data_IF_978066838120
#
_entry.id   IF_978066838120
#
_cell.length_a   1.000
_cell.length_b   1.000
_cell.length_c   1.000
_cell.angle_alpha   90.00
_cell.angle_beta   90.00
_cell.angle_gamma   90.00
#
_symmetry.space_group_name_H-M   'P 1'
#
loop_
_entity.id
_entity.type
_entity.pdbx_description
1 polymer ?
#
# COMPACT_ATOMS: atom_id res chain seq x y z
N UNK A 1 9.86 -14.80 -1.69
CA UNK A 1 8.90 -15.35 -0.89
C UNK A 1 7.89 -16.32 -2.13
N UNK A 2 7.47 -17.62 -1.64
CA UNK A 2 6.89 -18.66 -2.66
C UNK A 2 5.71 -19.07 -1.78
N UNK A 3 4.44 -20.13 -2.31
CA UNK A 3 3.84 -20.30 -1.60
C UNK A 3 4.22 -22.21 -1.45
N UNK A 4 3.79 -22.56 -0.47
CA UNK A 4 4.26 -23.57 -0.36
C UNK A 4 3.35 -24.75 -1.36
N UNK A 5 3.91 -26.07 -1.63
CA UNK A 5 3.17 -26.74 -2.59
C UNK A 5 2.18 -27.03 -2.35
N UNK A 6 1.34 -27.62 -1.12
CA UNK A 6 0.31 -28.38 -0.90
C UNK A 6 -0.63 -26.97 -1.10
N UNK A 7 -0.53 -25.71 -1.07
CA UNK A 7 -1.29 -24.57 -1.25
C UNK A 7 -1.72 -23.90 -2.91
N UNK A 8 -0.71 -24.32 -3.85
CA UNK A 8 -0.51 -23.88 -4.60
C UNK A 8 -1.98 -23.42 -5.65
N UNK A 9 -1.84 -22.50 -6.16
CA UNK A 9 -3.13 -22.20 -7.12
C UNK A 9 -4.75 -21.84 -6.19
N UNK A 10 -4.49 -22.30 -4.77
CA UNK A 10 -5.42 -22.72 -3.53
C UNK A 10 -5.60 -21.31 -3.02
N UNK A 11 -7.13 -20.69 -2.87
CA UNK A 11 -7.18 -19.59 -1.62
C UNK A 11 -8.79 -19.75 -1.19
N UNK A 12 -8.79 -19.67 0.12
CA UNK A 12 -10.08 -19.66 0.64
C UNK A 12 -10.60 -18.11 1.05
N UNK A 13 -12.04 -18.30 0.39
CA UNK A 13 -12.63 -17.09 1.07
C UNK A 13 -13.77 -17.41 1.32
N UNK A 14 -14.14 -16.54 2.56
CA UNK A 14 -15.36 -16.69 3.00
C UNK A 14 -16.46 -16.85 2.77
N UNK A 15 -17.35 -17.59 3.00
CA UNK A 15 -18.67 -17.55 2.11
C UNK A 15 -18.61 -18.40 0.95
N UNK A 16 -17.66 -18.92 0.36
CA UNK A 16 -17.57 -19.70 -0.94
C UNK A 16 -16.80 -20.73 -0.58
N UNK A 17 -15.74 -20.47 0.19
CA UNK A 17 -14.94 -21.90 0.41
C UNK A 17 -13.52 -21.56 0.02
N UNK A 18 -13.17 -22.87 -0.87
CA UNK A 18 -11.96 -22.85 -1.07
C UNK A 18 -12.02 -22.64 -2.99
N UNK A 19 -11.39 -21.97 -3.65
CA UNK A 19 -11.44 -21.64 -4.49
C UNK A 19 -9.84 -21.79 -5.04
N UNK A 20 -9.68 -22.35 -6.85
CA UNK A 20 -8.77 -22.44 -7.36
C UNK A 20 -8.01 -21.39 -8.62
N UNK A 21 -7.74 -20.26 -8.11
CA UNK A 21 -7.37 -19.06 -8.80
C UNK A 21 -6.73 -19.38 -10.29
N UNK A 22 -5.97 -20.38 -10.75
CA UNK A 22 -5.09 -20.57 -12.07
C UNK A 22 -6.22 -21.01 -12.98
N UNK A 23 -6.97 -21.99 -12.24
CA UNK A 23 -8.30 -22.33 -13.34
C UNK A 23 -9.30 -21.71 -13.52
N UNK A 24 -9.51 -19.91 -12.28
CA UNK A 24 -10.78 -19.51 -13.07
C UNK A 24 -9.91 -18.16 -13.94
N UNK A 25 -8.80 -18.14 -13.39
CA UNK A 25 -8.05 -16.69 -14.28
C UNK A 25 -6.56 -16.86 -14.80
N UNK A 26 -6.62 -18.73 -14.99
CA UNK A 26 -5.31 -18.51 -16.13
C UNK A 26 -4.13 -17.95 -15.44
N UNK A 27 -2.90 -18.22 -16.31
CA UNK A 27 -1.75 -18.66 -15.64
C UNK A 27 -1.44 -17.21 -15.40
N UNK A 28 -1.61 -16.51 -15.88
CA UNK A 28 -0.95 -14.95 -15.76
C UNK A 28 -1.75 -14.17 -14.56
N UNK A 29 -2.67 -14.65 -13.86
CA UNK A 29 -3.03 -14.67 -12.78
C UNK A 29 -2.05 -15.15 -11.76
N UNK A 30 -0.72 -16.34 -12.02
CA UNK A 30 -0.12 -16.96 -11.22
C UNK A 30 1.35 -16.47 -11.19
N UNK A 31 2.13 -16.01 -9.88
CA UNK A 31 2.92 -15.80 -9.88
C UNK A 31 4.05 -16.60 -8.58
N UNK A 32 5.17 -17.52 -8.95
CA UNK A 32 5.41 -18.61 -8.34
C UNK A 32 6.48 -18.09 -7.57
N UNK A 33 7.05 -16.86 -7.44
CA UNK A 33 7.77 -15.92 -6.54
C UNK A 33 7.51 -14.83 -6.84
N UNK A 34 7.98 -13.83 -5.88
CA UNK A 34 8.16 -12.43 -6.13
C UNK A 34 9.34 -12.30 -4.48
N UNK A 35 10.10 -11.08 -4.44
CA UNK A 35 10.87 -10.45 -4.04
C UNK A 35 10.08 -9.72 -2.84
N UNK A 36 10.07 -10.03 -1.32
CA UNK A 36 9.37 -9.30 -1.03
C UNK A 36 10.10 -7.73 -0.98
N UNK A 37 9.39 -6.31 -0.86
CA UNK A 37 9.81 -5.16 -1.23
C UNK A 37 9.10 -4.00 -0.29
N UNK A 38 7.85 -4.75 0.15
CA UNK A 38 6.65 -3.85 0.77
C UNK A 38 6.04 -4.72 1.64
N UNK A 39 5.79 -4.14 2.53
CA UNK A 39 4.54 -4.36 3.72
C UNK A 39 3.17 -3.90 3.66
N UNK A 40 2.42 -3.91 3.52
CA UNK A 40 0.84 -3.89 3.49
C UNK A 40 0.12 -3.92 5.44
N UNK A 41 0.41 -3.08 6.11
CA UNK A 41 -0.09 -3.56 7.58
C UNK A 41 -1.94 -3.34 7.68
N UNK A 42 -2.49 -4.15 7.26
CA UNK A 42 -3.87 -3.93 7.96
C UNK A 42 -4.04 -3.61 8.92
N UNK A 43 -4.69 -2.62 9.58
CA UNK A 43 -4.62 -2.67 11.17
C UNK A 43 -6.09 -2.12 11.14
N UNK A 44 -7.05 -2.19 12.40
CA UNK A 44 -8.20 -1.53 12.74
C UNK A 44 -7.53 -0.47 13.34
N UNK A 45 -8.38 0.59 13.24
CA UNK A 45 -7.40 1.87 13.78
C UNK A 45 -9.15 2.80 14.06
N UNK A 46 -9.00 3.10 15.32
CA UNK A 46 -9.94 4.00 16.00
C UNK A 46 -10.09 5.46 15.25
N UNK A 47 -10.62 6.40 15.81
CA UNK A 47 -11.25 7.78 15.39
C UNK A 47 -10.05 8.42 15.89
N UNK A 48 -9.41 8.45 17.18
CA UNK A 48 -8.39 9.16 17.58
C UNK A 48 -7.17 8.46 16.78
N UNK A 49 -7.01 7.52 16.52
CA UNK A 49 -5.46 6.71 16.08
C UNK A 49 -5.45 7.43 14.52
N UNK A 50 -6.24 7.36 13.80
CA UNK A 50 -6.58 7.74 12.46
C UNK A 50 -5.94 9.48 12.18
N UNK A 51 -6.89 10.46 13.45
CA UNK A 51 -6.62 11.41 13.29
C UNK A 51 -4.84 12.09 13.77
N UNK A 52 -4.30 10.87 14.22
CA UNK A 52 -2.72 11.09 14.68
C UNK A 52 -2.06 10.44 13.28
N UNK A 53 -2.97 10.10 12.20
CA UNK A 53 -2.36 9.44 11.10
C UNK A 53 -1.60 11.27 10.04
N UNK A 54 -0.10 10.93 9.97
CA UNK A 54 -0.07 12.19 9.18
C UNK A 54 -0.82 12.21 7.53
N UNK A 55 -1.56 12.93 7.14
CA UNK A 55 -2.68 13.12 5.82
C UNK A 55 -1.16 13.59 4.83
N UNK A 56 -0.12 13.82 4.98
CA UNK A 56 0.80 14.61 4.01
C UNK A 56 1.96 13.30 3.74
N UNK A 57 2.53 12.39 4.44
CA UNK A 57 3.50 11.66 4.59
C UNK A 57 3.19 9.83 5.05
N UNK A 58 1.50 10.08 5.49
CA UNK A 58 1.12 8.50 5.45
C UNK A 58 2.11 7.74 6.88
N UNK A 59 1.89 6.75 7.33
CA UNK A 59 2.07 5.99 7.96
C UNK A 59 3.66 4.83 7.34
N UNK A 60 4.66 5.66 6.96
CA UNK A 60 5.66 4.40 6.04
C UNK A 60 6.78 4.27 7.63
N UNK A 61 7.31 2.88 7.51
CA UNK A 61 7.88 2.13 8.62
C UNK A 61 8.70 1.31 7.89
N UNK A 62 9.71 0.46 8.82
CA UNK A 62 10.37 -0.46 8.60
C UNK A 62 10.10 -2.13 9.70
N UNK A 63 10.30 -2.62 8.54
CA UNK A 63 10.16 -3.86 9.43
C UNK A 63 10.97 -5.04 8.71
N UNK A 64 11.56 -5.43 9.99
CA UNK A 64 13.05 -6.43 9.92
C UNK A 64 12.40 -8.19 9.91
N UNK A 65 12.73 -8.71 8.25
CA UNK A 65 12.45 -9.93 8.08
C UNK A 65 13.56 -10.81 7.91
N UNK A 66 14.08 -12.10 8.54
CA UNK A 66 15.19 -12.42 8.48
C UNK A 66 16.53 -11.88 8.67
N UNK A 67 16.42 -10.13 9.26
CA UNK A 67 17.48 -9.57 9.71
C UNK A 67 17.65 -8.87 8.57
N UNK A 68 16.71 -8.52 7.49
CA UNK A 68 16.49 -7.58 6.22
C UNK A 68 15.27 -6.71 6.70
N UNK A 69 15.69 -5.22 6.50
CA UNK A 69 14.78 -4.21 6.54
C UNK A 69 13.97 -4.22 5.26
N UNK A 70 12.54 -4.38 5.56
CA UNK A 70 11.51 -4.15 4.46
C UNK A 70 10.78 -2.69 5.11
N UNK A 71 10.55 -2.07 4.09
CA UNK A 71 9.67 -1.01 3.90
C UNK A 71 8.09 -1.12 4.47
N UNK A 72 7.49 -0.90 5.48
CA UNK A 72 5.94 -0.92 5.86
C UNK A 72 5.35 0.05 5.73
N UNK A 73 3.72 0.00 5.32
CA UNK A 73 2.71 0.94 5.44
C UNK A 73 1.79 0.62 6.25
N UNK A 74 1.32 1.08 6.94
CA UNK A 74 -0.25 1.17 7.45
C UNK A 74 -1.30 1.68 7.23
N UNK A 75 -2.15 0.72 6.31
CA UNK A 75 -3.78 1.31 5.96
C UNK A 75 -4.60 1.06 6.84
N UNK A 76 -5.66 1.90 7.43
CA UNK A 76 -6.16 1.32 9.00
C UNK A 76 -7.39 1.14 7.79
N UNK A 77 -8.24 0.18 8.48
CA UNK A 77 -9.16 -0.82 7.93
C UNK A 77 -10.47 -0.07 8.94
N UNK A 78 -11.54 -0.08 8.10
CA UNK A 78 -12.79 1.20 8.57
C UNK A 78 -13.54 0.70 7.20
N UNK A 79 -14.86 0.56 7.57
CA UNK A 79 -16.31 0.06 6.52
C UNK A 79 -16.17 1.45 5.97
N UNK A 80 -16.58 1.14 4.37
CA UNK A 80 -16.64 2.17 3.39
C UNK A 80 -15.11 2.27 2.66
N UNK A 81 -14.09 1.71 3.36
CA UNK A 81 -13.03 1.59 2.30
C UNK A 81 -13.26 0.36 1.83
N UNK A 82 -12.83 0.71 0.38
CA UNK A 82 -12.10 -0.88 -0.50
C UNK A 82 -10.95 -0.70 -0.61
N UNK A 83 -10.79 -2.19 0.58
CA UNK A 83 -9.09 -2.01 1.00
C UNK A 83 -8.59 -2.33 -0.36
N UNK A 84 -8.90 -3.12 -1.39
CA UNK A 84 -8.09 -3.98 -3.01
C UNK A 84 -7.51 -2.56 -3.51
N UNK A 85 -8.34 -1.11 -3.49
CA UNK A 85 -7.97 0.22 -4.46
C UNK A 85 -6.92 0.83 -3.49
N UNK A 86 -7.10 0.77 -1.80
CA UNK A 86 -6.34 1.21 -1.52
C UNK A 86 -4.92 0.72 -1.34
N UNK A 87 -4.52 -0.45 -1.41
CA UNK A 87 -3.27 -1.54 -1.39
C UNK A 87 -3.04 -1.23 -2.94
N UNK A 88 -3.49 -1.16 -3.91
CA UNK A 88 -3.11 -1.08 -5.25
C UNK A 88 -2.45 0.83 -5.23
N UNK A 89 -3.06 1.51 -4.48
CA UNK A 89 -2.60 3.14 -4.80
C UNK A 89 -1.57 2.57 -3.60
N UNK A 90 -1.37 2.19 -2.68
CA UNK A 90 -0.13 1.67 -1.77
C UNK A 90 0.90 1.96 -2.76
N UNK A 91 0.84 0.48 -3.63
CA UNK A 91 1.82 -0.32 -4.10
C UNK A 91 2.44 0.38 -5.31
N UNK A 92 1.91 1.42 -5.93
CA UNK A 92 2.13 2.65 -6.93
C UNK A 92 2.86 3.35 -6.56
N UNK A 93 2.59 4.21 -5.73
CA UNK A 93 2.89 5.53 -4.30
C UNK A 93 4.99 4.49 -4.29
N UNK A 94 4.43 3.50 -3.71
CA UNK A 94 5.83 3.02 -2.75
C UNK A 94 6.98 2.65 -4.51
N UNK A 95 6.16 2.56 -5.73
CA UNK A 95 7.19 2.29 -6.86
C UNK A 95 7.52 3.72 -7.35
N UNK A 96 6.84 4.75 -7.00
CA UNK A 96 7.04 6.13 -7.78
C UNK A 96 8.19 6.51 -6.49
N UNK A 97 7.96 6.59 -5.39
CA UNK A 97 9.03 7.01 -4.50
C UNK A 97 10.29 6.32 -4.92
N UNK A 98 10.40 5.21 -4.93
CA UNK A 98 11.53 4.45 -5.59
C UNK A 98 12.10 4.35 -6.84
N UNK A 99 11.30 5.47 -7.65
CA UNK A 99 12.06 5.73 -8.83
C UNK A 99 12.30 7.29 -8.40
N UNK A 100 11.87 7.91 -7.34
CA UNK A 100 12.44 9.22 -7.16
C UNK A 100 11.66 10.26 -7.39
N UNK A 101 10.20 9.42 -7.55
CA UNK A 101 9.13 11.06 -7.21
C UNK A 101 7.98 10.74 -6.09
N UNK A 102 8.19 12.07 -5.51
CA UNK A 102 7.44 12.23 -4.30
C UNK A 102 6.41 13.09 -4.46
N UNK A 103 5.35 12.93 -4.77
CA UNK A 103 4.12 13.99 -4.42
C UNK A 103 4.05 14.65 -3.43
N UNK A 104 4.10 13.99 -2.41
CA UNK A 104 4.36 15.50 -1.25
C UNK A 104 5.17 16.30 -1.32
N UNK A 105 5.97 16.04 -1.78
CA UNK A 105 7.36 17.04 -1.82
C UNK A 105 6.95 18.28 -2.98
N UNK A 106 6.57 17.76 -4.48
CA UNK A 106 5.82 18.32 -4.78
C UNK A 106 4.47 19.07 -4.67
N UNK A 107 3.55 18.85 -4.07
CA UNK A 107 2.55 19.17 -3.80
C UNK A 107 2.92 20.71 -2.84
N UNK A 108 3.81 20.58 -1.90
CA UNK A 108 4.59 21.71 -1.14
C UNK A 108 5.19 23.02 -1.79
N UNK A 109 5.87 22.41 -2.88
CA UNK A 109 6.72 23.32 -3.82
C UNK A 109 5.18 24.43 -4.98
N UNK A 110 4.08 23.28 -5.45
CA UNK A 110 3.13 23.91 -5.67
C UNK A 110 3.00 25.00 -4.58
N UNK A 111 2.40 24.66 -3.47
CA UNK A 111 1.51 25.33 -2.51
C UNK A 111 2.20 26.73 -2.01
N UNK A 112 3.25 26.62 -2.03
CA UNK A 112 4.45 27.22 -1.68
C UNK A 112 4.40 28.31 -2.61
N UNK A 113 4.43 28.18 -4.51
CA UNK A 113 4.74 28.82 -5.33
C UNK A 113 2.99 29.69 -5.48
N UNK A 114 2.12 29.49 -5.28
CA UNK A 114 0.36 29.88 -4.97
C UNK A 114 0.47 31.11 -3.83
N UNK A 115 1.25 30.61 -2.43
CA UNK A 115 1.22 32.08 -1.70
C UNK A 115 1.79 32.75 -1.92
N UNK A 116 3.09 32.45 -2.53
CA UNK A 116 4.05 33.77 -3.01
C UNK A 116 3.66 34.44 -3.91
N UNK A 117 2.39 34.47 -5.39
CA UNK A 117 2.13 34.85 -6.04
C UNK A 117 0.76 35.30 -5.32
N UNK A 118 0.14 35.07 -4.67
CA UNK A 118 -0.90 35.83 -4.00
C UNK A 118 -0.33 36.77 -3.20
N UNK A 119 0.87 37.29 -2.47
CA UNK A 119 1.37 37.95 -1.84
C UNK A 119 1.57 39.26 -2.92
N UNK A 120 2.28 39.06 -3.89
CA UNK A 120 2.69 39.94 -5.13
C UNK A 120 1.18 40.85 -5.71
N UNK A 121 0.15 40.16 -5.61
CA UNK A 121 -1.12 40.94 -6.10
C UNK A 121 -1.79 41.71 -4.65
N UNK A 122 -1.16 41.80 -3.71
CA UNK A 122 -1.66 42.68 -2.30
C UNK A 122 -0.74 43.81 -2.46
#
# INVERSE_FOLDING_TARGET
GSCPALLQDFLEVRGLGIINIRTMFGDSAIKQEKYLRLIIRLQPMNDAELKKVDRLRGSYSYTNVLGIPISEVALPVAPGREMSILVEVAVRQFILLKKGYDATEEFIIRQQQAIDKQQELK
#
